data_IF_684958744835
#
_entry.id   IF_684958744835
#
_cell.length_a   1.000
_cell.length_b   1.000
_cell.length_c   1.000
_cell.angle_alpha   90.00
_cell.angle_beta   90.00
_cell.angle_gamma   90.00
#
_symmetry.space_group_name_H-M   'P 1'
#
loop_
_entity.id
_entity.type
_entity.pdbx_description
1 polymer ?
#
# COMPACT_ATOMS: atom_id res chain seq x y z
N UNK A 1 2.12 24.42 -36.17
CA UNK A 1 1.20 25.07 -35.02
C UNK A 1 0.61 24.14 -34.18
N UNK A 2 0.80 23.97 -32.90
CA UNK A 2 1.11 24.48 -31.83
C UNK A 2 0.24 24.56 -31.22
N UNK A 3 0.03 23.66 -29.78
CA UNK A 3 -0.74 23.49 -28.76
C UNK A 3 -2.46 23.77 -28.61
N UNK A 4 -2.84 22.60 -27.94
CA UNK A 4 -2.92 22.68 -26.03
C UNK A 4 -3.12 21.37 -26.33
N UNK A 5 -1.65 21.08 -24.91
CA UNK A 5 -2.35 19.85 -24.12
C UNK A 5 -3.09 20.21 -23.29
N UNK A 6 -4.39 18.86 -23.67
CA UNK A 6 -5.26 18.60 -22.04
C UNK A 6 -4.49 18.22 -21.34
N UNK A 7 -3.65 19.22 -20.57
CA UNK A 7 -3.34 18.94 -19.20
C UNK A 7 -4.57 18.57 -17.97
N UNK A 8 -5.11 17.04 -17.89
CA UNK A 8 -5.54 16.68 -16.90
C UNK A 8 -4.63 16.64 -15.83
N UNK A 9 -4.82 17.91 -15.03
CA UNK A 9 -4.34 18.30 -13.81
C UNK A 9 -5.61 17.24 -13.41
N UNK A 10 -5.22 15.80 -12.94
CA UNK A 10 -6.11 14.97 -11.60
C UNK A 10 -5.42 15.95 -10.27
N UNK A 11 -6.50 16.57 -9.73
CA UNK A 11 -5.97 17.21 -8.54
C UNK A 11 -6.47 16.28 -7.47
N UNK A 12 -5.49 14.67 -7.32
CA UNK A 12 -6.06 14.03 -5.84
C UNK A 12 -5.18 14.91 -4.70
N UNK A 13 -6.50 15.74 -4.30
CA UNK A 13 -6.64 16.30 -2.64
C UNK A 13 -5.61 15.17 -1.97
N UNK A 14 -4.49 15.35 -1.48
CA UNK A 14 -3.99 15.35 -0.68
C UNK A 14 -4.72 15.25 0.70
N UNK A 15 -5.70 14.82 0.94
CA UNK A 15 -5.94 14.09 2.14
C UNK A 15 -5.28 13.33 3.35
N UNK A 16 -4.23 13.17 3.12
CA UNK A 16 -3.23 12.87 3.85
C UNK A 16 -2.73 13.96 4.98
N UNK A 17 -3.61 14.56 5.90
CA UNK A 17 -3.24 15.40 6.96
C UNK A 17 -2.62 13.79 7.82
N UNK A 18 -1.08 14.66 8.04
CA UNK A 18 -0.11 13.76 9.11
C UNK A 18 -0.33 13.34 9.69
N UNK A 19 -2.00 12.52 10.38
CA UNK A 19 -1.92 12.09 11.60
C UNK A 19 -1.04 11.18 11.42
N UNK A 20 -0.34 10.97 12.99
CA UNK A 20 0.36 10.34 13.22
C UNK A 20 -0.39 8.96 13.68
N UNK A 21 -0.57 7.70 13.69
CA UNK A 21 -1.20 6.45 13.74
C UNK A 21 -1.07 6.71 15.83
N UNK A 22 -2.47 7.12 15.89
CA UNK A 22 -2.89 7.42 17.12
C UNK A 22 -3.49 5.48 18.07
N UNK A 23 -3.85 4.91 16.98
CA UNK A 23 -4.65 3.72 17.38
C UNK A 23 -4.30 2.70 16.49
N UNK A 24 -4.79 1.41 16.56
CA UNK A 24 -4.84 0.44 16.14
C UNK A 24 -5.46 0.65 14.37
N UNK A 25 -6.57 1.13 14.86
CA UNK A 25 -7.77 0.77 13.70
C UNK A 25 -7.25 2.15 12.59
N UNK A 26 -6.67 3.21 13.04
CA UNK A 26 -5.58 4.23 12.20
C UNK A 26 -4.62 3.34 11.75
N UNK A 27 -3.75 2.62 12.11
CA UNK A 27 -2.90 1.74 11.81
C UNK A 27 -3.34 0.79 10.46
N UNK A 28 -5.06 -0.17 11.03
CA UNK A 28 -5.48 -0.87 9.52
C UNK A 28 -5.92 -0.29 8.74
N UNK A 29 -5.97 0.84 8.71
CA UNK A 29 -6.71 1.81 7.98
C UNK A 29 -5.59 1.95 6.65
N UNK A 30 -4.46 3.28 7.52
CA UNK A 30 -3.39 3.51 6.75
C UNK A 30 -2.61 2.25 6.01
N UNK A 31 -2.79 0.91 6.71
CA UNK A 31 -2.46 -0.45 6.09
C UNK A 31 -3.48 -1.04 4.90
N UNK A 32 -4.73 -0.73 5.07
CA UNK A 32 -5.25 -0.76 3.93
C UNK A 32 -5.25 0.09 2.81
N UNK A 33 -4.82 1.26 2.29
CA UNK A 33 -4.66 2.30 2.10
C UNK A 33 -3.49 2.22 1.13
N UNK A 34 -2.28 1.97 1.94
CA UNK A 34 -1.01 1.33 1.16
C UNK A 34 -0.93 0.11 0.24
N UNK A 35 -2.00 -0.72 0.78
CA UNK A 35 -2.47 -2.08 0.44
C UNK A 35 -3.84 -1.73 -0.90
N UNK A 36 -4.18 -0.92 -1.22
CA UNK A 36 -4.60 -0.51 -2.06
C UNK A 36 -3.67 -0.15 -3.18
N UNK A 37 -3.45 1.10 -2.77
CA UNK A 37 -2.08 1.95 -3.79
C UNK A 37 -1.64 0.92 -4.46
N UNK A 38 -0.89 -0.41 -3.61
CA UNK A 38 -0.06 -0.73 -4.29
C UNK A 38 -0.73 -1.75 -5.03
N UNK A 39 -1.89 -2.21 -5.05
CA UNK A 39 -3.01 -3.02 -5.90
C UNK A 39 -2.53 -2.25 -7.74
N UNK A 40 -3.21 -0.72 -7.27
CA UNK A 40 -3.29 0.25 -8.34
C UNK A 40 -2.11 0.18 -8.95
N UNK A 41 -0.92 -0.03 -8.25
CA UNK A 41 0.61 0.51 -9.48
C UNK A 41 0.72 -0.84 -9.80
N UNK A 42 0.56 -2.02 -9.19
CA UNK A 42 0.72 -3.70 -9.66
C UNK A 42 -0.38 -3.58 -11.32
N UNK A 43 -1.53 -3.03 -11.05
CA UNK A 43 -2.81 -3.03 -12.27
C UNK A 43 -2.02 -2.30 -13.71
N UNK A 44 -1.33 -1.20 -12.67
CA UNK A 44 -0.82 -0.69 -13.82
C UNK A 44 0.37 -1.18 -14.41
N UNK A 45 0.68 -2.26 -14.36
CA UNK A 45 2.04 -2.78 -14.83
C UNK A 45 1.27 -3.83 -16.14
N UNK A 46 2.08 -2.89 -17.54
CA UNK A 46 1.41 -3.79 -18.57
C UNK A 46 2.70 -4.66 -19.18
N UNK A 47 3.76 -3.86 -19.16
CA UNK A 47 5.32 -4.45 -19.96
C UNK A 47 6.35 -3.66 -18.79
N UNK A 48 7.50 -4.23 -19.11
CA UNK A 48 8.70 -3.88 -18.34
C UNK A 48 9.09 -2.56 -18.28
N UNK A 49 8.80 -1.96 -18.99
CA UNK A 49 8.79 -0.35 -18.83
C UNK A 49 8.36 0.11 -17.97
N UNK A 50 7.06 -0.28 -17.68
CA UNK A 50 6.35 0.25 -16.59
C UNK A 50 6.39 -0.98 -15.29
N UNK A 51 6.95 -2.02 -15.59
CA UNK A 51 7.17 -2.38 -14.20
C UNK A 51 8.86 -1.34 -13.23
N UNK A 52 9.29 -1.11 -14.09
CA UNK A 52 10.41 -0.38 -13.56
C UNK A 52 10.03 1.10 -13.46
N UNK A 53 9.05 1.38 -13.76
CA UNK A 53 8.62 2.49 -12.73
C UNK A 53 7.94 2.50 -11.72
N UNK A 54 7.39 1.29 -11.32
CA UNK A 54 6.44 0.68 -10.53
C UNK A 54 7.45 0.70 -9.50
N UNK A 55 8.23 -0.41 -9.24
CA UNK A 55 9.76 -0.56 -8.77
C UNK A 55 9.61 0.61 -7.62
N UNK A 56 10.33 2.12 -8.18
CA UNK A 56 10.37 2.89 -6.84
C UNK A 56 9.30 3.37 -6.61
N UNK A 57 7.81 2.87 -7.00
CA UNK A 57 6.19 3.01 -6.28
C UNK A 57 6.28 2.13 -5.20
N UNK A 58 7.06 0.72 -5.55
CA UNK A 58 6.75 -0.25 -4.53
C UNK A 58 7.67 -0.20 -3.19
N UNK A 59 8.99 0.37 -3.66
CA UNK A 59 9.52 0.93 -2.52
C UNK A 59 9.50 2.30 -1.86
N UNK A 60 8.31 3.28 -2.08
CA UNK A 60 7.88 4.41 -1.65
C UNK A 60 6.82 3.64 -0.69
N UNK A 61 5.86 3.29 -0.70
CA UNK A 61 4.51 2.37 -0.07
C UNK A 61 5.13 1.38 1.25
N UNK A 62 6.30 0.80 0.72
CA UNK A 62 6.86 0.21 1.29
C UNK A 62 7.70 0.51 2.43
N UNK A 63 8.21 1.84 2.28
CA UNK A 63 9.03 2.93 3.48
C UNK A 63 7.53 3.52 4.41
N UNK A 64 6.84 3.55 3.53
CA UNK A 64 5.35 4.07 4.48
C UNK A 64 4.61 3.23 5.58
N UNK A 65 4.73 1.40 4.66
CA UNK A 65 4.13 0.55 5.44
C UNK A 65 5.52 0.22 6.74
N UNK A 66 6.73 0.61 6.39
CA UNK A 66 7.28 0.28 7.54
C UNK A 66 7.49 1.63 8.63
N UNK A 67 6.91 3.01 8.18
CA UNK A 67 6.84 3.97 9.42
C UNK A 67 5.49 3.73 9.48
N UNK A 68 4.18 2.94 9.62
CA UNK A 68 2.92 2.94 9.84
C UNK A 68 3.48 1.70 11.24
N UNK A 69 4.14 0.34 10.68
CA UNK A 69 4.39 -0.77 11.83
C UNK A 69 5.34 -0.21 12.99
N UNK A 70 6.21 0.99 12.48
CA UNK A 70 7.39 1.78 13.77
C UNK A 70 6.26 2.77 14.64
N UNK A 71 5.28 3.10 13.94
CA UNK A 71 4.76 3.59 15.29
C UNK A 71 3.39 2.58 15.92
N UNK A 72 2.93 1.76 15.33
CA UNK A 72 2.09 0.58 15.84
C UNK A 72 3.01 -0.14 16.85
N UNK A 73 4.36 -0.20 16.50
CA UNK A 73 5.20 -0.98 17.75
C UNK A 73 5.36 0.20 18.97
N UNK A 74 5.05 1.71 18.84
CA UNK A 74 4.41 2.16 19.96
C UNK A 74 4.02 2.18 20.96
N UNK A 75 2.79 1.97 20.32
CA UNK A 75 1.52 1.52 21.04
C UNK A 75 1.17 0.26 22.15
N UNK A 76 0.61 0.48 22.80
CA UNK A 76 -0.16 -0.34 24.12
C UNK A 76 -0.65 -1.16 23.65
N UNK A 77 -0.35 -2.50 23.78
CA UNK A 77 -1.14 -3.71 23.19
C UNK A 77 -2.53 -3.41 23.31
N UNK A 78 -3.16 -4.12 22.48
CA UNK A 78 -4.39 -3.76 21.83
C UNK A 78 -5.62 -4.65 22.96
N UNK A 79 -6.96 -3.73 23.58
CA UNK A 79 -7.48 -4.60 24.08
C UNK A 79 -8.24 -5.54 23.76
N UNK A 80 -8.93 -6.77 24.74
CA UNK A 80 -9.89 -7.75 23.80
C UNK A 80 -11.11 -6.83 23.04
N UNK A 81 -11.92 -5.63 23.49
CA UNK A 81 -12.60 -5.40 22.99
C UNK A 81 -12.23 -4.77 21.54
N UNK A 82 -10.97 -4.03 21.56
CA UNK A 82 -10.48 -4.08 20.49
C UNK A 82 -10.14 -4.52 18.97
N UNK A 83 -9.46 -5.64 19.91
CA UNK A 83 -9.03 -6.79 18.94
C UNK A 83 -10.32 -7.61 18.44
N UNK A 84 -11.55 -7.40 18.95
CA UNK A 84 -13.05 -7.86 18.53
C UNK A 84 -13.69 -6.78 17.65
N UNK A 85 -13.47 -5.71 17.72
CA UNK A 85 -14.44 -4.48 16.61
C UNK A 85 -13.07 -5.10 15.31
N UNK A 86 -12.12 -5.04 15.61
CA UNK A 86 -10.85 -4.86 14.48
C UNK A 86 -11.06 -6.33 13.60
N UNK A 87 -11.14 -6.97 14.24
CA UNK A 87 -11.72 -8.57 13.64
C UNK A 87 -13.14 -8.73 12.97
N UNK A 88 -14.28 -7.99 13.89
CA UNK A 88 -15.22 -7.42 12.96
C UNK A 88 -15.54 -6.97 11.57
N UNK A 89 -14.86 -5.38 11.60
CA UNK A 89 -14.49 -4.83 10.36
C UNK A 89 -13.58 -5.33 9.22
N UNK A 90 -12.80 -5.96 9.64
CA UNK A 90 -11.98 -6.57 8.81
C UNK A 90 -12.13 -7.86 8.16
N UNK A 91 -12.96 -8.16 8.84
CA UNK A 91 -13.21 -10.36 8.38
C UNK A 91 -14.12 -10.20 7.21
N UNK A 92 -14.83 -9.30 7.10
CA UNK A 92 -15.28 -9.34 6.00
C UNK A 92 -15.10 -8.66 4.53
N UNK A 93 -14.55 -7.67 4.54
CA UNK A 93 -13.86 -6.76 3.47
C UNK A 93 -12.74 -7.72 3.34
N UNK A 94 -11.65 -8.08 3.75
CA UNK A 94 -10.67 -9.05 3.17
C UNK A 94 -10.57 -9.44 2.33
N UNK A 95 -11.42 -10.12 2.47
CA UNK A 95 -11.41 -11.36 1.40
C UNK A 95 -11.74 -10.62 -0.29
N UNK A 96 -12.23 -9.37 -0.41
CA UNK A 96 -12.27 -8.79 -2.20
C UNK A 96 -10.84 -8.36 -1.83
N UNK A 97 -10.26 -7.53 -1.26
CA UNK A 97 -9.14 -7.31 -0.91
C UNK A 97 -7.93 -8.44 -1.82
N UNK A 98 -7.72 -9.56 -0.44
CA UNK A 98 -7.37 -10.33 -0.91
C UNK A 98 -6.94 -11.54 -2.29
N UNK A 99 -8.26 -11.51 -2.73
CA UNK A 99 -8.22 -11.87 -3.84
C UNK A 99 -7.76 -11.09 -5.11
N UNK A 100 -7.63 -9.46 -5.10
CA UNK A 100 -7.05 -8.65 -5.84
C UNK A 100 -5.44 -8.83 -5.62
N UNK A 101 -5.42 -8.56 -4.17
CA UNK A 101 -3.88 -9.11 -4.16
C UNK A 101 -3.21 -10.08 -4.46
N UNK A 102 -3.42 -11.44 -4.44
CA UNK A 102 -3.44 -12.51 -4.82
C UNK A 102 -3.46 -12.46 -6.20
N UNK A 103 -4.04 -11.74 -7.11
CA UNK A 103 -3.84 -11.59 -8.43
C UNK A 103 -2.58 -11.03 -8.94
N UNK A 104 -2.79 -9.53 -8.32
CA UNK A 104 -1.53 -8.77 -8.52
C UNK A 104 0.31 -9.42 -7.98
N UNK A 105 -0.18 -10.53 -7.21
CA UNK A 105 1.04 -11.34 -6.61
C UNK A 105 1.68 -11.69 -7.40
N UNK A 106 1.29 -12.27 -8.68
CA UNK A 106 1.45 -13.31 -10.02
C UNK A 106 2.57 -11.92 -10.31
N UNK A 107 2.50 -10.66 -10.71
CA UNK A 107 3.00 -10.22 -11.01
C UNK A 107 4.65 -9.51 -10.47
N UNK A 108 4.59 -9.89 -9.23
CA UNK A 108 5.68 -9.80 -8.41
C UNK A 108 7.01 -10.58 -9.24
N UNK A 109 6.36 -12.33 -9.11
CA UNK A 109 7.07 -13.16 -9.77
C UNK A 109 7.66 -12.83 -11.61
N UNK A 110 6.69 -12.83 -12.15
CA UNK A 110 7.04 -12.15 -13.20
C UNK A 110 7.80 -10.94 -13.91
N UNK A 111 7.92 -10.13 -12.89
CA UNK A 111 8.99 -9.16 -13.42
C UNK A 111 9.77 -9.25 -12.34
N UNK A 112 11.25 -9.54 -12.24
CA UNK A 112 11.88 -9.74 -11.38
C UNK A 112 12.60 -8.51 -10.66
N UNK A 113 12.70 -7.13 -11.52
CA UNK A 113 12.76 -5.58 -11.01
C UNK A 113 10.91 -5.86 -9.49
N UNK A 114 10.06 -6.04 -10.06
CA UNK A 114 9.57 -6.03 -8.49
C UNK A 114 9.74 -7.13 -7.76
N UNK A 115 9.67 -7.83 -7.42
CA UNK A 115 10.69 -9.45 -6.60
C UNK A 115 11.54 -8.19 -6.00
N UNK A 116 12.56 -7.70 -6.65
CA UNK A 116 13.47 -7.19 -6.13
C UNK A 116 13.45 -6.04 -5.36
N UNK A 117 12.52 -5.13 -5.84
CA UNK A 117 11.84 -3.94 -5.08
C UNK A 117 11.20 -4.47 -3.48
N UNK A 118 10.37 -5.09 -3.77
CA UNK A 118 9.75 -5.87 -3.04
C UNK A 118 10.49 -6.63 -1.67
N UNK A 119 11.52 -7.59 -2.56
CA UNK A 119 11.85 -8.01 -0.97
C UNK A 119 13.22 -6.72 -0.33
N UNK A 120 13.51 -5.53 -0.97
CA UNK A 120 14.10 -4.92 -0.56
C UNK A 120 13.21 -4.29 0.97
N UNK A 121 12.29 -3.91 0.44
CA UNK A 121 11.01 -3.39 1.07
C UNK A 121 10.80 -4.59 2.89
N UNK A 122 10.65 -5.35 2.19
CA UNK A 122 10.66 -6.28 3.06
C UNK A 122 11.79 -7.17 4.34
N UNK A 123 13.26 -6.27 3.49
CA UNK A 123 14.26 -6.47 4.38
C UNK A 123 14.34 -5.18 5.44
N UNK A 124 14.03 -4.60 5.06
CA UNK A 124 13.80 -2.79 5.60
C UNK A 124 12.90 -2.90 6.69
N UNK A 125 11.93 -4.00 6.80
CA UNK A 125 10.58 -4.52 7.68
C UNK A 125 10.99 -4.76 8.88
N UNK A 126 12.27 -5.59 9.22
CA UNK A 126 12.63 -6.84 10.04
C UNK A 126 12.91 -5.58 11.38
#
# INVERSE_FOLDING_TARGET
>A
MRRVLTAVIVSVLCASCGGGIGSYEDAMEAQAEIMEEMVDVLEGVKDQASAEKAASEIEALGTRMADVVAQVKKLPPPTRDQMQEIAEKYGADGREFQTKAAAQMMKLAEYPVLSEAWEHVMANMQ
#
